data_IF_060588383771
#
_entry.id   IF_060588383771
#
_cell.length_a   1.000
_cell.length_b   1.000
_cell.length_c   1.000
_cell.angle_alpha   90.00
_cell.angle_beta   90.00
_cell.angle_gamma   90.00
#
_symmetry.space_group_name_H-M   'P 1'
#
loop_
_entity.id
_entity.type
_entity.pdbx_description
1 polymer ?
#
# COMPACT_ATOMS: atom_id res chain seq x y z
N UNK A 1 7.27 18.83 -68.78
CA UNK A 1 6.55 20.15 -68.45
C UNK A 1 5.29 19.89 -67.68
N UNK A 2 4.69 20.52 -66.68
CA UNK A 2 3.60 20.49 -66.69
C UNK A 2 2.36 19.60 -66.35
N UNK A 3 1.77 18.60 -65.29
CA UNK A 3 0.87 19.40 -64.28
C UNK A 3 -0.45 19.14 -64.55
N UNK A 4 -0.72 19.07 -63.10
CA UNK A 4 -2.93 19.49 -63.15
C UNK A 4 -3.52 18.00 -62.83
N UNK A 5 -3.49 17.10 -62.12
CA UNK A 5 -4.69 17.13 -60.98
C UNK A 5 -6.38 17.24 -61.16
N UNK A 6 -7.00 16.54 -60.75
CA UNK A 6 -8.28 16.72 -60.67
C UNK A 6 -8.93 15.39 -60.28
N UNK A 7 -9.78 14.98 -59.40
CA UNK A 7 -10.21 15.38 -58.53
C UNK A 7 -11.32 13.97 -57.70
N UNK A 8 -10.84 13.96 -56.34
CA UNK A 8 -11.83 13.30 -55.09
C UNK A 8 -13.15 12.58 -55.70
N UNK A 9 -12.82 11.14 -54.97
CA UNK A 9 -14.13 10.35 -54.54
C UNK A 9 -14.08 10.14 -53.19
N UNK A 10 -14.55 10.71 -52.45
CA UNK A 10 -14.45 10.53 -50.87
C UNK A 10 -15.37 10.05 -50.57
N UNK A 11 -15.38 8.54 -49.97
CA UNK A 11 -16.73 7.35 -49.47
C UNK A 11 -16.45 7.98 -48.19
N UNK A 12 -17.60 8.58 -47.97
CA UNK A 12 -18.85 8.45 -46.63
C UNK A 12 -19.25 7.50 -46.45
N UNK A 13 -18.48 6.72 -45.55
CA UNK A 13 -18.87 6.00 -44.27
C UNK A 13 -19.42 6.45 -43.47
N UNK A 14 -20.87 6.34 -42.96
CA UNK A 14 -21.95 7.72 -42.12
C UNK A 14 -21.82 6.51 -40.84
N UNK A 15 -20.89 6.26 -39.38
CA UNK A 15 -20.80 5.23 -38.56
C UNK A 15 -22.26 5.91 -37.82
N UNK A 16 -22.58 5.36 -37.47
CA UNK A 16 -23.92 5.58 -36.14
C UNK A 16 -24.70 4.26 -36.14
N UNK A 17 -24.47 3.53 -35.19
CA UNK A 17 -25.46 3.61 -33.70
C UNK A 17 -24.96 2.43 -32.72
N UNK A 18 -24.66 2.62 -31.49
CA UNK A 18 -24.85 2.35 -30.33
C UNK A 18 -24.99 0.79 -29.87
N UNK A 19 -23.46 1.18 -29.09
CA UNK A 19 -23.44 -0.18 -28.15
C UNK A 19 -22.55 0.62 -26.91
N UNK A 20 -23.46 1.71 -26.60
CA UNK A 20 -22.89 2.30 -25.13
C UNK A 20 -22.66 1.48 -24.37
N UNK A 21 -21.94 1.09 -24.03
CA UNK A 21 -21.75 -0.09 -22.50
C UNK A 21 -20.38 -0.25 -21.83
N UNK A 22 -19.83 1.21 -21.52
CA UNK A 22 -18.97 1.59 -20.51
C UNK A 22 -19.61 2.28 -19.35
N UNK A 23 -19.97 1.85 -18.67
CA UNK A 23 -20.31 2.44 -17.43
C UNK A 23 -19.78 1.28 -16.37
N UNK A 24 -18.57 1.03 -15.99
CA UNK A 24 -18.16 0.76 -14.84
C UNK A 24 -16.96 1.62 -14.29
N UNK A 25 -17.19 2.93 -13.93
CA UNK A 25 -16.05 3.61 -13.51
C UNK A 25 -15.91 2.98 -12.12
N UNK A 26 -14.74 1.90 -12.32
CA UNK A 26 -13.88 1.21 -11.08
C UNK A 26 -13.51 2.50 -10.99
N UNK A 27 -13.72 2.96 -9.42
CA UNK A 27 -12.95 4.54 -8.89
C UNK A 27 -11.72 4.61 -9.24
N UNK A 28 -10.89 4.17 -9.80
CA UNK A 28 -9.34 3.93 -9.50
C UNK A 28 -9.08 4.04 -11.54
N UNK A 29 -9.81 3.96 -12.10
CA UNK A 29 -9.61 3.46 -12.99
C UNK A 29 -8.61 4.16 -13.83
N UNK A 30 -8.82 5.48 -13.83
CA UNK A 30 -8.05 6.63 -14.48
C UNK A 30 -7.79 7.50 -13.94
N UNK A 31 -6.47 8.58 -13.69
CA UNK A 31 -5.51 9.38 -13.15
C UNK A 31 -4.78 8.97 -11.79
N UNK A 32 -3.64 9.38 -11.87
CA UNK A 32 -2.97 10.04 -10.76
C UNK A 32 -3.64 10.74 -9.34
N UNK A 33 -4.97 10.67 -9.86
CA UNK A 33 -5.88 11.74 -8.94
C UNK A 33 -7.23 10.69 -8.89
N UNK A 34 -7.86 10.71 -7.64
CA UNK A 34 -8.60 10.23 -7.48
C UNK A 34 -10.24 10.60 -7.93
N UNK A 35 -10.95 10.10 -8.01
CA UNK A 35 -12.68 10.14 -8.41
C UNK A 35 -12.88 11.63 -7.61
N UNK A 36 -12.72 11.59 -6.24
CA UNK A 36 -13.14 12.77 -5.45
C UNK A 36 -12.28 13.57 -5.55
N UNK A 37 -11.22 13.86 -6.13
CA UNK A 37 -10.04 15.08 -7.09
C UNK A 37 -11.02 15.44 -7.81
N UNK A 38 -11.48 15.01 -9.18
CA UNK A 38 -12.12 15.09 -9.68
C UNK A 38 -13.36 16.20 -9.64
N UNK A 39 -14.01 15.88 -8.99
CA UNK A 39 -15.39 16.55 -8.23
C UNK A 39 -15.03 17.58 -7.73
N UNK A 40 -13.67 18.28 -6.43
CA UNK A 40 -12.94 19.02 -5.82
C UNK A 40 -11.24 19.11 -6.50
N UNK A 41 -10.93 19.63 -7.08
CA UNK A 41 -9.38 19.33 -7.07
C UNK A 41 -8.61 19.54 -5.73
N UNK A 42 -8.15 18.69 -5.06
CA UNK A 42 -7.54 18.81 -3.79
C UNK A 42 -6.21 19.02 -4.67
N UNK A 43 -5.83 20.32 -4.41
CA UNK A 43 -4.34 20.66 -4.56
C UNK A 43 -3.36 20.33 -4.10
N UNK A 44 -3.54 18.81 -3.21
CA UNK A 44 -2.68 18.29 -2.80
C UNK A 44 -2.36 16.59 -2.99
N UNK A 45 -1.81 16.07 -4.29
CA UNK A 45 -1.61 14.51 -4.20
C UNK A 45 -0.18 14.46 -2.97
N UNK A 46 -0.87 14.22 -1.75
CA UNK A 46 -0.43 13.99 -0.37
C UNK A 46 0.39 12.54 -0.55
N UNK A 47 1.44 12.25 -0.08
CA UNK A 47 2.15 11.00 0.22
C UNK A 47 0.85 9.90 0.59
N UNK A 48 -0.12 9.97 1.51
CA UNK A 48 -1.24 8.68 1.95
C UNK A 48 -2.29 8.61 0.86
N UNK A 49 -1.83 9.12 -0.66
CA UNK A 49 -2.61 8.69 -1.46
C UNK A 49 -2.04 7.76 -2.82
N UNK A 50 -0.54 7.61 -2.44
CA UNK A 50 -0.02 6.70 -3.59
C UNK A 50 -0.60 5.55 -3.67
N UNK A 51 -0.42 5.04 -4.55
CA UNK A 51 -0.74 3.48 -4.95
C UNK A 51 -0.32 2.83 -6.05
N UNK A 52 -0.21 1.65 -6.13
CA UNK A 52 0.72 0.94 -7.08
C UNK A 52 -0.45 -0.05 -7.85
N UNK A 53 -0.44 0.13 -8.85
CA UNK A 53 -1.13 -0.50 -9.96
C UNK A 53 -0.77 -1.67 -10.21
N UNK A 54 -1.53 -2.87 -9.82
CA UNK A 54 -0.62 -4.34 -10.78
C UNK A 54 -1.12 -4.54 -11.89
N UNK A 55 -2.36 -4.67 -11.77
CA UNK A 55 -3.66 -4.84 -12.87
C UNK A 55 -4.60 -4.04 -13.27
N UNK A 56 -5.30 -3.80 -14.51
CA UNK A 56 -6.74 -2.76 -14.30
C UNK A 56 -7.56 -2.96 -13.15
N UNK A 57 -7.52 -4.25 -12.54
CA UNK A 57 -8.66 -4.80 -11.82
C UNK A 57 -8.40 -5.22 -10.31
N UNK A 58 -7.03 -4.82 -10.32
CA UNK A 58 -6.20 -4.89 -9.30
C UNK A 58 -5.54 -3.43 -8.40
N UNK A 59 -5.20 -3.01 -7.51
CA UNK A 59 -4.78 -1.57 -6.83
C UNK A 59 -4.61 -1.74 -5.21
N UNK A 60 -3.12 -1.51 -4.89
CA UNK A 60 -3.64 -1.35 -3.51
C UNK A 60 -2.86 0.42 -3.31
N UNK A 61 -3.58 0.88 -2.78
CA UNK A 61 -2.71 2.37 -1.65
C UNK A 61 -2.65 2.59 -0.30
N UNK A 62 -1.96 3.46 -0.02
CA UNK A 62 -1.87 4.24 1.55
C UNK A 62 -3.11 5.36 1.40
N UNK A 63 -4.04 5.18 2.36
CA UNK A 63 -5.13 5.86 2.76
C UNK A 63 -4.92 6.59 4.02
N UNK A 64 -5.44 8.08 3.69
CA UNK A 64 -5.54 8.45 4.56
C UNK A 64 -7.09 8.56 5.22
N UNK A 65 -7.26 8.08 6.27
CA UNK A 65 -8.70 7.42 7.04
C UNK A 65 -8.93 9.18 8.16
N UNK A 66 -9.01 10.00 7.96
CA UNK A 66 -8.32 11.28 8.83
C UNK A 66 -9.44 12.39 8.36
N UNK A 67 -9.71 12.93 9.68
CA UNK A 67 -11.09 14.23 8.33
C UNK A 67 -10.14 14.88 7.84
N UNK A 68 -10.35 15.06 6.72
CA UNK A 68 -9.69 16.04 5.96
C UNK A 68 -10.71 17.11 5.43
N UNK A 69 -10.18 18.27 6.38
CA UNK A 69 -10.69 19.68 5.94
C UNK A 69 -9.55 20.25 4.95
N UNK A 70 -8.63 19.23 4.13
CA UNK A 70 -7.92 20.26 3.05
C UNK A 70 -7.80 21.37 2.57
N UNK A 71 -9.02 21.63 2.81
CA UNK A 71 -9.47 23.02 1.79
C UNK A 71 -9.06 24.90 2.74
N UNK A 72 -8.53 24.57 3.93
CA UNK A 72 -8.05 25.82 4.98
C UNK A 72 -6.91 26.05 4.42
N UNK A 73 -6.23 26.82 3.76
CA UNK A 73 -4.79 27.32 3.73
C UNK A 73 -4.40 27.97 4.86
N UNK A 74 -3.22 27.37 5.71
CA UNK A 74 -2.91 27.86 6.93
C UNK A 74 -2.78 26.78 7.82
N UNK A 75 -3.45 25.71 7.21
CA UNK A 75 -4.02 24.30 8.36
C UNK A 75 -2.70 23.71 8.56
N UNK A 76 -1.80 22.94 9.61
CA UNK A 76 -0.91 22.45 9.18
C UNK A 76 -1.55 20.82 9.55
N UNK A 77 -1.19 20.04 8.48
CA UNK A 77 -2.48 19.23 8.52
C UNK A 77 -1.71 18.26 9.15
N UNK A 78 -2.57 16.94 9.76
CA UNK A 78 -1.88 16.06 10.66
C UNK A 78 -2.67 14.88 10.69
N UNK A 79 -1.64 13.75 9.99
CA UNK A 79 -2.39 12.50 9.73
C UNK A 79 -2.90 11.87 11.26
N UNK A 80 -4.44 11.63 11.49
CA UNK A 80 -5.11 10.79 12.64
C UNK A 80 -5.30 9.50 12.38
N UNK A 81 -5.85 9.01 11.33
CA UNK A 81 -5.84 7.76 11.12
C UNK A 81 -5.17 7.35 9.36
N UNK A 82 -4.56 6.20 9.78
CA UNK A 82 -4.58 5.53 7.63
C UNK A 82 -4.64 4.16 8.29
N UNK A 83 -4.58 3.66 6.57
CA UNK A 83 -4.94 2.42 6.63
C UNK A 83 -4.28 1.83 4.99
N UNK A 84 -4.57 0.81 4.61
CA UNK A 84 -4.26 0.21 3.08
C UNK A 84 -5.37 -0.35 2.83
N UNK A 85 -5.79 0.34 1.61
CA UNK A 85 -7.27 -0.44 0.89
C UNK A 85 -6.19 -0.97 -0.31
N UNK A 86 -7.11 -2.54 -0.56
CA UNK A 86 -6.97 -2.87 -1.94
C UNK A 86 -8.20 -3.06 -3.04
N UNK A 87 -8.01 -2.63 -3.49
CA UNK A 87 -9.09 -2.95 -5.06
C UNK A 87 -8.83 -3.75 -5.24
N UNK A 88 -9.80 -5.15 -5.64
CA UNK A 88 -9.74 -6.24 -5.89
C UNK A 88 -10.86 -5.91 -6.96
N UNK A 89 -11.17 -6.59 -8.04
CA UNK A 89 -12.14 -6.19 -8.90
C UNK A 89 -12.85 -5.17 -8.70
N UNK A 90 -14.17 -5.12 -8.54
CA UNK A 90 -15.41 -4.05 -8.23
C UNK A 90 -14.94 -3.29 -6.70
N UNK A 91 -14.90 -4.47 -5.87
CA UNK A 91 -14.92 -4.32 -4.43
C UNK A 91 -13.19 -3.53 -4.08
N UNK A 92 -13.71 -2.89 -2.95
CA UNK A 92 -12.08 -2.29 -2.25
C UNK A 92 -11.78 -3.39 -0.69
N UNK A 93 -10.93 -3.66 0.04
CA UNK A 93 -11.06 -3.99 0.93
C UNK A 93 -9.39 -3.17 1.67
N UNK A 94 -10.27 -3.03 2.73
CA UNK A 94 -9.60 -2.31 4.33
C UNK A 94 -8.56 -3.81 4.96
N UNK A 95 -7.41 -3.61 4.68
CA UNK A 95 -6.15 -4.50 5.03
C UNK A 95 -5.75 -3.75 6.68
N UNK A 96 -6.27 -2.92 6.60
CA UNK A 96 -5.80 -1.83 7.89
C UNK A 96 -5.96 -1.14 8.17
N UNK A 97 -6.46 -0.72 9.36
CA UNK A 97 -7.16 0.72 9.62
C UNK A 97 -6.23 1.36 11.08
N UNK A 98 -5.79 2.07 11.59
CA UNK A 98 -4.83 2.42 12.36
C UNK A 98 -4.80 3.98 12.51
N UNK A 99 -4.85 4.61 14.34
CA UNK A 99 -4.54 5.36 14.45
C UNK A 99 -2.85 5.70 14.93
N UNK A 100 -2.99 6.84 14.62
CA UNK A 100 -1.68 7.43 14.61
C UNK A 100 -1.47 8.61 15.81
N UNK A 101 0.05 8.87 16.12
CA UNK A 101 0.54 9.84 17.46
C UNK A 101 0.68 11.01 16.42
N UNK A 102 0.39 12.27 17.04
CA UNK A 102 -0.02 13.41 16.22
C UNK A 102 1.34 14.27 15.54
N UNK A 103 2.46 13.23 15.55
CA UNK A 103 3.82 13.24 14.80
C UNK A 103 4.31 12.06 14.45
N UNK A 104 3.25 11.49 13.37
CA UNK A 104 3.71 10.35 12.67
C UNK A 104 3.75 10.61 11.01
N UNK A 105 4.74 9.99 10.74
CA UNK A 105 5.24 10.16 9.05
C UNK A 105 5.01 8.10 8.67
N UNK A 106 3.99 7.86 7.62
CA UNK A 106 4.11 7.01 7.22
C UNK A 106 4.11 6.41 5.65
N UNK A 107 5.48 5.58 5.22
CA UNK A 107 5.48 5.44 4.40
C UNK A 107 4.95 3.59 4.02
N UNK A 108 4.80 3.47 2.27
CA UNK A 108 4.26 2.03 1.94
C UNK A 108 5.08 2.12 0.92
N UNK A 109 5.78 0.74 0.32
CA UNK A 109 6.03 -0.26 -0.60
C UNK A 109 5.44 -1.36 -1.25
N UNK A 110 4.79 -1.09 -2.49
CA UNK A 110 4.90 -2.66 -2.75
C UNK A 110 6.19 -3.81 -3.16
N UNK A 111 6.71 -4.85 -2.11
CA UNK A 111 7.81 -5.54 -2.55
C UNK A 111 7.31 -6.53 -3.60
N UNK A 112 6.47 -7.34 -3.83
CA UNK A 112 6.07 -8.24 -4.40
C UNK A 112 4.30 -8.52 -4.94
N UNK A 113 4.31 -9.08 -6.15
CA UNK A 113 3.02 -9.48 -6.18
C UNK A 113 2.92 -10.60 -7.92
N UNK A 114 2.22 -11.38 -7.56
CA UNK A 114 2.15 -12.79 -8.42
C UNK A 114 0.12 -12.64 -8.46
N UNK A 115 -0.25 -13.56 -9.39
CA UNK A 115 -1.78 -14.36 -9.78
C UNK A 115 -2.35 -14.06 -8.35
N UNK A 116 -1.44 -14.94 -7.39
CA UNK A 116 -2.30 -15.20 -6.25
C UNK A 116 -1.86 -14.29 -4.32
N UNK A 117 -0.81 -13.75 -4.82
CA UNK A 117 -0.22 -12.60 -3.53
C UNK A 117 0.06 -11.23 -3.79
N UNK A 118 -0.25 -10.54 -3.15
CA UNK A 118 0.48 -9.24 -2.92
C UNK A 118 1.19 -9.20 -1.92
N UNK A 119 1.92 -9.36 -2.11
CA UNK A 119 3.23 -8.14 -0.33
C UNK A 119 3.53 -6.90 -0.61
N UNK A 120 3.41 -6.32 0.64
CA UNK A 120 3.49 -4.61 0.40
C UNK A 120 4.46 -4.28 2.28
N UNK A 121 5.09 -3.52 2.31
CA UNK A 121 5.59 -3.37 3.91
C UNK A 121 5.20 -1.58 3.57
N UNK A 122 4.45 -1.58 5.19
CA UNK A 122 4.13 -0.40 5.34
C UNK A 122 4.93 0.12 6.60
N UNK A 123 5.93 1.11 6.69
CA UNK A 123 6.28 1.83 8.14
C UNK A 123 5.70 3.00 8.75
N UNK A 124 5.57 3.06 10.16
CA UNK A 124 5.51 4.30 10.72
C UNK A 124 6.66 5.01 11.43
N UNK A 125 6.85 5.83 11.35
CA UNK A 125 7.68 7.00 12.35
C UNK A 125 6.89 7.96 13.12
N UNK A 126 6.94 7.54 14.16
CA UNK A 126 6.11 8.74 15.28
C UNK A 126 6.85 9.24 16.07
N UNK A 127 6.97 10.28 16.89
CA UNK A 127 7.39 10.97 17.76
C UNK A 127 6.29 11.03 18.87
N UNK A 128 6.54 10.62 19.93
CA UNK A 128 5.77 10.24 20.77
C UNK A 128 5.76 11.45 22.12
N UNK A 129 5.37 12.38 22.57
CA UNK A 129 5.64 13.43 23.27
C UNK A 129 4.90 14.10 24.21
N UNK A 130 3.51 12.98 24.40
CA UNK A 130 2.42 13.78 25.95
C UNK A 130 2.85 12.36 26.43
N UNK A 131 3.63 12.22 27.06
CA UNK A 131 4.33 11.18 28.32
C UNK A 131 5.71 12.21 28.60
N UNK A 132 6.34 12.47 30.44
CA UNK A 132 6.93 12.85 30.85
C UNK A 132 8.92 12.80 29.91
N UNK A 133 9.06 11.74 29.13
CA UNK A 133 10.07 11.68 28.47
C UNK A 133 9.63 11.63 27.03
N UNK A 134 9.79 12.16 25.80
CA UNK A 134 9.66 12.15 24.42
C UNK A 134 10.41 11.03 24.00
N UNK A 135 9.68 10.26 23.31
CA UNK A 135 10.94 9.15 22.82
C UNK A 135 9.98 9.03 20.96
N UNK A 136 11.08 8.59 20.35
CA UNK A 136 10.56 7.74 18.60
C UNK A 136 10.48 6.69 18.47
N UNK A 137 9.28 5.82 17.77
CA UNK A 137 8.99 5.05 17.84
C UNK A 137 9.15 4.99 15.95
N UNK A 138 9.68 3.61 16.12
CA UNK A 138 9.43 2.89 14.42
C UNK A 138 8.85 1.92 14.01
N UNK A 139 7.93 1.68 13.34
CA UNK A 139 7.17 0.17 13.18
C UNK A 139 7.41 0.34 12.16
N UNK A 140 7.26 -1.32 11.69
CA UNK A 140 7.50 -1.74 10.03
C UNK A 140 6.95 -2.96 10.33
N UNK A 141 5.56 -3.35 9.44
CA UNK A 141 5.05 -4.64 9.50
C UNK A 141 4.98 -4.67 7.42
N UNK A 142 5.08 -5.83 7.09
CA UNK A 142 5.17 -6.28 5.95
C UNK A 142 3.84 -7.09 6.29
N UNK A 143 3.08 -6.97 4.64
CA UNK A 143 1.94 -8.14 4.78
C UNK A 143 1.81 -8.66 3.88
N UNK A 144 1.42 -9.77 3.72
CA UNK A 144 1.03 -10.57 2.64
C UNK A 144 -0.13 -10.85 2.29
N UNK A 145 -0.98 -10.35 0.88
CA UNK A 145 -2.66 -10.16 1.04
C UNK A 145 -2.73 -11.20 0.36
N UNK A 146 -3.65 -12.00 0.14
CA UNK A 146 -4.24 -13.47 -0.51
C UNK A 146 -5.35 -12.57 -1.34
N UNK A 147 -5.46 -12.58 -3.20
CA UNK A 147 -5.60 -12.06 -4.05
C UNK A 147 -7.48 -12.24 -4.21
N UNK A 148 -7.44 -14.04 -3.87
CA UNK A 148 -8.40 -14.96 -4.16
C UNK A 148 -9.69 -14.67 -3.25
N UNK A 149 -8.89 -14.83 -1.87
CA UNK A 149 -9.74 -15.21 -0.63
C UNK A 149 -10.08 -13.66 0.39
N UNK A 150 -9.12 -12.65 -0.19
CA UNK A 150 -8.89 -11.27 0.64
C UNK A 150 -8.59 -11.41 1.82
N UNK A 151 -7.85 -12.54 2.33
CA UNK A 151 -7.24 -12.86 3.83
C UNK A 151 -5.98 -12.21 3.84
N UNK A 152 -5.32 -11.65 4.72
CA UNK A 152 -3.82 -11.20 4.84
C UNK A 152 -3.16 -11.72 5.84
N UNK A 153 -1.65 -11.94 6.01
CA UNK A 153 -0.80 -11.99 7.48
C UNK A 153 -0.63 -10.48 7.64
N UNK A 154 -0.08 -10.10 8.73
CA UNK A 154 0.91 -9.04 9.06
C UNK A 154 2.15 -9.83 9.70
N UNK A 155 3.29 -9.50 9.58
CA UNK A 155 4.47 -9.61 9.89
C UNK A 155 5.14 -8.60 10.36
N UNK A 156 5.20 -7.97 12.35
CA UNK A 156 5.81 -7.19 12.48
C UNK A 156 7.36 -7.15 12.62
N UNK A 157 7.82 -6.58 11.85
CA UNK A 157 9.41 -6.72 11.28
C UNK A 157 10.53 -6.00 12.09
N UNK A 158 9.63 -5.00 12.97
CA UNK A 158 10.66 -3.43 13.72
C UNK A 158 9.29 -3.05 14.55
N UNK A 159 9.43 -3.04 15.71
CA UNK A 159 8.46 -2.32 17.06
C UNK A 159 10.14 -2.11 17.82
N UNK A 160 10.17 -0.63 17.66
CA UNK A 160 11.12 -0.47 17.97
C UNK A 160 11.36 1.57 18.53
N UNK A 161 11.49 1.23 20.01
CA UNK A 161 11.12 2.84 20.67
C UNK A 161 12.93 3.12 21.22
N UNK A 162 13.11 4.57 21.29
CA UNK A 162 13.84 5.23 21.29
C UNK A 162 14.30 5.08 22.65
N UNK A 163 15.12 4.99 23.36
CA UNK A 163 15.67 5.18 24.40
C UNK A 163 16.17 6.93 25.13
N UNK A 164 15.62 7.21 26.14
CA UNK A 164 15.86 8.69 26.32
C UNK A 164 16.87 9.87 25.43
N UNK A 165 15.73 10.53 24.68
CA UNK A 165 16.76 11.85 23.79
C UNK A 165 17.46 11.28 22.62
N UNK A 166 17.86 9.51 22.65
CA UNK A 166 18.85 9.66 21.67
C UNK A 166 17.92 9.50 20.51
N UNK A 167 16.84 9.37 19.91
CA UNK A 167 16.20 9.51 18.88
C UNK A 167 16.07 8.68 17.95
N UNK A 168 16.92 7.51 18.40
CA UNK A 168 17.42 6.01 17.71
C UNK A 168 16.65 4.89 17.80
N UNK A 169 16.34 4.62 16.81
CA UNK A 169 15.58 3.25 16.67
C UNK A 169 16.29 2.12 15.48
N UNK A 170 15.74 0.90 15.39
CA UNK A 170 16.36 0.16 14.94
C UNK A 170 15.65 0.29 13.43
N UNK A 171 16.64 0.10 12.83
CA UNK A 171 16.48 0.60 11.26
C UNK A 171 16.48 -1.31 9.89
N UNK A 172 15.42 -0.84 9.00
CA UNK A 172 15.26 -1.89 8.11
C UNK A 172 16.39 -1.90 7.21
N UNK A 173 17.09 -2.87 6.64
CA UNK A 173 18.30 -2.51 6.20
C UNK A 173 17.96 -2.69 4.50
N UNK A 174 17.09 -3.41 4.26
CA UNK A 174 16.41 -4.08 2.84
C UNK A 174 15.39 -5.13 3.24
N UNK A 175 14.57 -5.70 2.52
CA UNK A 175 13.92 -6.70 2.43
C UNK A 175 13.51 -6.79 1.02
N UNK A 176 12.86 -8.02 1.16
CA UNK A 176 12.25 -8.88 -0.04
C UNK A 176 11.50 -9.91 0.18
N UNK A 177 10.20 -9.92 -0.99
CA UNK A 177 9.59 -11.41 -1.06
C UNK A 177 10.19 -12.20 -1.81
N UNK A 178 9.96 -13.37 -2.03
CA UNK A 178 10.58 -14.22 -3.07
C UNK A 178 9.28 -15.41 -2.97
N UNK A 179 8.82 -16.28 -3.87
CA UNK A 179 8.37 -17.38 -4.61
C UNK A 179 8.68 -18.71 -5.11
N UNK A 180 8.72 -19.91 -4.56
CA UNK A 180 9.24 -20.89 -4.94
C UNK A 180 8.46 -21.50 -5.43
N UNK A 181 8.46 -21.95 -6.40
CA UNK A 181 7.18 -22.83 -7.55
C UNK A 181 6.83 -24.21 -7.26
N UNK A 182 8.77 -24.66 -6.96
CA UNK A 182 8.77 -25.61 -6.72
C UNK A 182 7.79 -26.30 -5.49
N UNK A 183 8.20 -25.40 -4.43
CA UNK A 183 7.84 -25.43 -3.24
C UNK A 183 6.27 -25.25 -2.54
N UNK A 184 5.73 -24.43 -3.62
CA UNK A 184 5.11 -23.61 -3.24
C UNK A 184 4.50 -22.48 -2.07
N UNK A 185 5.87 -22.09 -1.88
CA UNK A 185 5.97 -21.82 -1.01
C UNK A 185 6.95 -19.68 -1.10
N UNK A 186 6.17 -19.43 -0.08
CA UNK A 186 6.73 -17.87 -0.29
C UNK A 186 7.74 -17.73 0.82
N UNK A 187 8.72 -16.68 0.33
CA UNK A 187 9.88 -16.55 1.55
C UNK A 187 9.80 -14.79 1.71
N UNK A 188 9.72 -14.24 2.89
CA UNK A 188 9.85 -13.31 3.34
C UNK A 188 11.32 -13.01 4.14
N UNK A 189 12.16 -12.15 3.50
CA UNK A 189 13.80 -11.79 4.29
C UNK A 189 13.63 -10.38 4.62
N UNK A 190 14.66 -10.47 5.64
CA UNK A 190 14.44 -9.09 5.96
C UNK A 190 15.88 -9.01 6.71
N UNK A 191 16.53 -7.62 6.83
CA UNK A 191 18.09 -7.16 7.54
C UNK A 191 17.57 -6.29 8.22
N UNK A 192 17.70 -6.52 9.91
CA UNK A 192 17.01 -5.20 10.64
C UNK A 192 18.85 -5.22 11.54
N UNK A 193 19.06 -4.00 11.09
CA UNK A 193 20.53 -3.19 11.95
C UNK A 193 19.90 -2.58 13.43
N UNK A 194 20.01 -3.29 14.72
CA UNK A 194 19.76 -2.82 15.84
C UNK A 194 20.44 -1.56 16.47
N UNK A 195 20.32 -0.82 17.14
CA UNK A 195 20.40 0.58 17.39
C UNK A 195 21.13 0.32 18.18
N UNK A 196 21.24 -0.04 19.02
CA UNK A 196 22.20 -0.29 20.88
C UNK A 196 23.18 -1.04 20.26
N UNK A 197 23.52 -1.47 19.28
CA UNK A 197 25.19 -2.48 19.21
C UNK A 197 25.48 -2.27 17.99
N UNK A 198 24.70 -1.54 16.91
CA UNK A 198 24.51 -1.57 15.49
C UNK A 198 24.61 -3.04 15.06
N UNK A 199 24.23 -4.59 15.14
CA UNK A 199 24.56 -5.45 14.41
C UNK A 199 23.55 -5.74 13.50
N UNK A 200 23.40 -6.40 12.34
CA UNK A 200 22.76 -6.71 11.24
C UNK A 200 22.37 -7.97 11.80
N UNK A 201 21.09 -8.46 12.17
CA UNK A 201 20.18 -9.26 12.39
C UNK A 201 19.26 -10.00 11.48
N UNK A 202 19.27 -11.36 10.51
CA UNK A 202 18.69 -11.50 9.35
C UNK A 202 17.34 -12.17 9.74
N UNK A 203 16.40 -11.53 9.36
CA UNK A 203 15.00 -12.50 9.67
C UNK A 203 14.73 -12.54 8.42
N UNK A 204 13.93 -14.07 8.76
CA UNK A 204 13.23 -14.94 7.77
C UNK A 204 11.84 -15.41 8.19
N UNK A 205 10.82 -15.32 6.97
CA UNK A 205 9.40 -16.42 7.40
C UNK A 205 9.18 -16.97 5.93
N UNK A 206 8.69 -18.43 6.22
CA UNK A 206 8.41 -19.45 5.10
C UNK A 206 7.07 -19.52 5.22
N UNK A 207 6.01 -19.16 3.90
CA UNK A 207 4.53 -19.15 4.19
C UNK A 207 4.40 -20.66 3.38
N UNK A 208 3.20 -21.25 3.52
CA UNK A 208 2.91 -21.74 2.25
C UNK A 208 1.90 -21.18 1.17
N UNK A 209 1.37 -21.50 0.40
CA UNK A 209 0.53 -20.66 -0.87
C UNK A 209 -1.23 -20.18 0.32
N UNK A 210 -1.30 -20.99 1.16
CA UNK A 210 -2.51 -20.41 2.02
C UNK A 210 -1.88 -19.03 3.12
N UNK A 211 -0.86 -19.03 2.88
CA UNK A 211 -0.48 -17.84 3.80
C UNK A 211 -0.35 -18.62 5.26
N UNK A 212 -0.45 -20.22 5.24
CA UNK A 212 0.51 -20.73 7.06
C UNK A 212 1.39 -20.85 7.02
N UNK A 213 2.00 -20.06 8.24
CA UNK A 213 3.36 -20.44 8.33
C UNK A 213 4.05 -21.53 8.85
N UNK A 214 4.93 -21.71 7.59
CA UNK A 214 5.91 -22.94 8.33
C UNK A 214 7.07 -22.91 9.17
N UNK A 215 7.69 -21.63 8.61
CA UNK A 215 8.76 -20.99 9.72
C UNK A 215 9.19 -19.86 9.35
N UNK A 216 9.41 -19.46 10.65
CA UNK A 216 9.97 -18.18 10.95
C UNK A 216 11.38 -17.30 12.38
N UNK A 217 11.99 -17.19 11.85
CA UNK A 217 13.37 -16.32 13.25
C UNK A 217 12.40 -16.50 14.27
N UNK A 218 11.12 -15.83 14.47
CA UNK A 218 10.21 -15.24 15.55
C UNK A 218 9.14 -16.19 15.80
N UNK A 219 9.23 -17.43 15.48
CA UNK A 219 8.10 -19.07 15.38
C UNK A 219 6.80 -18.18 14.97
N UNK A 220 5.89 -18.79 14.48
CA UNK A 220 4.87 -19.09 14.15
C UNK A 220 3.30 -18.38 14.61
N UNK A 221 3.27 -18.52 15.95
CA UNK A 221 2.58 -17.75 16.90
C UNK A 221 2.26 -16.84 16.46
N UNK A 222 2.96 -16.34 16.39
CA UNK A 222 2.73 -14.51 16.15
C UNK A 222 2.18 -13.92 14.58
N UNK A 223 2.08 -15.38 14.23
CA UNK A 223 1.63 -14.82 12.33
C UNK A 223 0.33 -15.70 12.32
N UNK A 224 -1.07 -14.68 12.25
CA UNK A 224 -2.19 -14.98 12.23
C UNK A 224 -2.77 -14.81 10.77
N UNK A 225 -3.18 -15.80 10.16
CA UNK A 225 -4.58 -15.15 8.33
C UNK A 225 -5.56 -14.43 9.24
N UNK A 226 -5.58 -12.81 8.89
CA UNK A 226 -6.68 -12.00 9.03
C UNK A 226 -7.45 -11.93 7.93
N UNK A 227 -8.54 -11.59 8.10
CA UNK A 227 -9.46 -11.50 6.97
C UNK A 227 -9.55 -9.27 6.37
N UNK A 228 -9.63 -9.64 4.97
CA UNK A 228 -9.72 -8.04 5.09
C UNK A 228 -11.13 -7.69 5.29
N UNK A 229 -11.21 -6.30 5.52
CA UNK A 229 -12.60 -5.82 5.77
C UNK A 229 -13.17 -5.03 4.64
N UNK A 230 -14.35 -5.64 3.78
CA UNK A 230 -15.00 -5.01 2.30
C UNK A 230 -15.31 -3.71 3.13
N UNK A 231 -14.99 -2.63 2.02
CA UNK A 231 -15.54 -1.11 2.43
C UNK A 231 -17.37 -1.17 1.56
N UNK A 232 -18.01 -1.40 2.93
CA UNK A 232 -19.50 -1.03 2.29
C UNK A 232 -19.29 0.67 2.49
N UNK A 233 -19.30 1.25 1.09
CA UNK A 233 -20.14 3.09 0.87
C UNK A 233 -21.19 2.64 0.84
#
# INVERSE_FOLDING_TARGET
MNKLFFLSVIVIFTISFNGCYAKENSSWSDYLQDSIQVKSPVEYIDVYNNYAVVNPNLKIKLTDFGNIDKTKKNINYTLKKYGVQVLNGKDVYNVLRMTVSLQSNVDFSLLYHDKDILAFRVREVSIINYVKIPFKRNQVTTFLYNIRNNNFIGIPVIHSDSEDKSEQTDLLMGDQVTYDAKKGQYTYLANVKTYQDGKISPFKLVLNSSLKCISSTLGCETTGVLAAEKDIK
#
